data_IF_402235255572
#
_entry.id   IF_402235255572
#
_cell.length_a   1.000
_cell.length_b   1.000
_cell.length_c   1.000
_cell.angle_alpha   90.00
_cell.angle_beta   90.00
_cell.angle_gamma   90.00
#
_symmetry.space_group_name_H-M   'P 1'
#
loop_
_entity.id
_entity.type
_entity.pdbx_description
1 polymer ?
#
# COMPACT_ATOMS: atom_id res chain seq x y z
N UNK A 1 -1.38 25.19 -6.28
CA UNK A 1 -1.14 23.67 -6.07
C UNK A 1 -0.60 22.88 -7.60
N UNK A 2 0.97 22.98 -7.24
CA UNK A 2 1.58 23.21 -8.77
C UNK A 2 2.17 21.36 -9.12
N UNK A 3 2.60 20.62 -8.24
CA UNK A 3 2.44 19.50 -8.09
C UNK A 3 2.09 18.23 -7.75
N UNK A 4 0.91 18.61 -7.71
CA UNK A 4 -0.28 17.56 -8.54
C UNK A 4 -0.99 17.57 -9.91
N UNK A 5 -0.87 18.69 -9.99
CA UNK A 5 -0.73 19.15 -11.94
C UNK A 5 0.17 18.75 -12.52
N UNK A 6 1.39 18.95 -12.03
CA UNK A 6 2.43 17.72 -12.73
C UNK A 6 2.66 16.76 -12.53
N UNK A 7 1.86 16.03 -11.26
CA UNK A 7 1.98 14.86 -10.92
C UNK A 7 0.70 13.75 -12.04
N UNK A 8 -0.52 14.29 -12.81
CA UNK A 8 -1.61 14.29 -13.90
C UNK A 8 -0.57 13.93 -15.11
N UNK A 9 0.49 15.11 -15.16
CA UNK A 9 1.49 15.38 -16.61
C UNK A 9 2.62 14.11 -16.96
N UNK A 10 2.64 12.82 -15.81
CA UNK A 10 3.52 11.91 -15.74
C UNK A 10 2.44 11.15 -16.65
N UNK A 11 2.97 10.59 -17.91
CA UNK A 11 2.08 9.58 -19.00
C UNK A 11 3.48 8.81 -18.80
N UNK A 12 2.87 7.53 -18.42
CA UNK A 12 3.82 6.21 -18.25
C UNK A 12 3.57 5.69 -19.55
N UNK A 13 4.02 5.07 -20.56
CA UNK A 13 3.67 4.59 -22.08
C UNK A 13 4.01 2.98 -21.26
N UNK A 14 3.27 2.39 -20.53
CA UNK A 14 3.16 0.93 -20.11
C UNK A 14 3.20 0.15 -21.73
N UNK A 15 2.99 0.45 -22.59
CA UNK A 15 2.94 -0.60 -23.93
C UNK A 15 4.40 -0.44 -24.69
N UNK A 16 5.29 0.55 -24.31
CA UNK A 16 6.19 0.77 -24.76
C UNK A 16 7.35 -0.76 -24.38
N UNK A 17 7.17 -1.35 -25.85
CA UNK A 17 8.46 -2.11 -25.98
C UNK A 17 9.71 -1.89 -26.80
N UNK A 18 10.65 -2.20 -26.40
CA UNK A 18 11.81 -1.98 -26.74
C UNK A 18 12.14 -3.28 -27.17
N UNK A 19 11.80 -4.11 -28.35
CA UNK A 19 12.33 -5.11 -29.24
C UNK A 19 13.70 -5.14 -29.43
N UNK A 20 14.13 -5.75 -29.04
CA UNK A 20 15.35 -6.69 -29.46
C UNK A 20 15.17 -8.09 -30.37
N UNK A 21 15.92 -8.80 -31.34
CA UNK A 21 15.71 -9.60 -32.12
C UNK A 21 15.61 -10.72 -31.14
N UNK A 22 16.34 -10.60 -29.62
CA UNK A 22 16.18 -12.01 -29.10
C UNK A 22 15.60 -11.93 -27.75
N UNK A 23 15.18 -12.99 -27.13
CA UNK A 23 13.78 -13.31 -26.79
C UNK A 23 14.07 -13.66 -25.07
N UNK A 24 14.74 -12.14 -25.03
CA UNK A 24 14.46 -11.89 -23.02
C UNK A 24 14.57 -10.87 -23.16
N UNK A 25 12.90 -10.30 -22.54
CA UNK A 25 12.95 -9.08 -21.66
C UNK A 25 11.98 -8.11 -22.57
N UNK A 26 10.46 -8.59 -22.68
CA UNK A 26 9.50 -7.64 -22.51
C UNK A 26 8.67 -7.75 -22.03
N UNK A 27 8.68 -7.30 -20.96
CA UNK A 27 7.06 -7.41 -19.70
C UNK A 27 6.31 -6.54 -20.24
N UNK A 28 4.91 -6.63 -20.50
CA UNK A 28 3.81 -5.51 -20.74
C UNK A 28 3.09 -5.63 -20.04
N UNK A 29 3.63 -4.60 -18.98
CA UNK A 29 3.02 -4.53 -17.90
C UNK A 29 1.16 -3.90 -17.75
N UNK A 30 1.10 -3.55 -18.59
CA UNK A 30 -0.37 -2.90 -18.88
C UNK A 30 -1.35 -3.94 -19.49
N UNK A 31 -0.73 -5.06 -19.60
CA UNK A 31 -1.52 -6.84 -20.27
C UNK A 31 -1.26 -7.40 -18.75
N UNK A 32 -0.81 -7.33 -17.87
CA UNK A 32 -1.22 -7.90 -16.91
C UNK A 32 -2.00 -8.38 -15.82
N UNK A 33 -2.65 -9.23 -15.71
CA UNK A 33 -4.27 -8.85 -14.89
C UNK A 33 -3.71 -8.81 -13.23
N UNK A 34 -4.06 -7.81 -12.81
CA UNK A 34 -4.20 -7.35 -11.33
C UNK A 34 -4.92 -8.47 -10.77
N UNK A 35 -4.08 -8.90 -9.43
CA UNK A 35 -4.87 -9.87 -9.08
C UNK A 35 -5.39 -9.94 -7.73
N UNK A 36 -5.05 -8.68 -7.52
CA UNK A 36 -5.17 -7.55 -6.01
C UNK A 36 -5.21 -6.51 -5.74
N UNK A 37 -6.40 -6.08 -5.49
CA UNK A 37 -6.32 -4.37 -5.10
C UNK A 37 -6.69 -4.19 -4.26
N UNK A 38 -5.72 -3.18 -3.21
CA UNK A 38 -5.49 -2.79 -2.20
C UNK A 38 -5.85 -1.48 -2.03
N UNK A 39 -6.63 -0.87 -1.77
CA UNK A 39 -7.63 0.55 -1.15
C UNK A 39 -6.94 0.68 -0.22
N UNK A 40 -6.00 2.00 0.30
CA UNK A 40 -5.39 2.47 1.21
C UNK A 40 -6.05 3.99 1.86
N UNK A 41 -6.98 4.27 2.60
CA UNK A 41 -7.81 5.60 3.10
C UNK A 41 -6.93 5.73 4.02
N UNK A 42 -6.70 6.80 4.12
CA UNK A 42 -6.12 7.13 5.17
C UNK A 42 -6.82 8.27 5.91
N UNK A 43 -6.92 8.34 7.39
CA UNK A 43 -7.87 9.24 7.82
C UNK A 43 -6.73 9.60 9.38
N UNK A 44 -7.51 10.74 9.95
CA UNK A 44 -6.88 11.06 11.16
C UNK A 44 -8.15 10.99 12.14
N UNK A 45 -7.17 10.62 13.13
CA UNK A 45 -7.80 10.48 14.43
C UNK A 45 -7.67 11.17 15.76
N UNK A 46 -8.41 11.92 16.52
CA UNK A 46 -8.72 12.38 17.67
C UNK A 46 -8.89 11.93 18.79
N UNK A 47 -8.39 10.93 19.70
CA UNK A 47 -8.65 10.61 21.00
C UNK A 47 -8.26 11.65 22.03
N UNK A 48 -8.93 12.27 22.45
CA UNK A 48 -8.54 13.35 24.06
C UNK A 48 -7.65 14.70 23.17
N UNK A 49 -6.34 13.94 23.47
CA UNK A 49 -5.25 15.03 23.33
C UNK A 49 -4.55 14.04 22.60
N UNK A 50 -4.87 13.15 22.19
CA UNK A 50 -3.37 12.38 21.44
C UNK A 50 -4.38 12.40 20.12
N UNK A 51 -3.27 12.71 18.94
CA UNK A 51 -3.60 12.82 17.67
C UNK A 51 -2.72 11.13 17.05
N UNK A 52 -3.90 10.62 16.32
CA UNK A 52 -3.32 9.39 15.24
C UNK A 52 -3.30 9.51 14.11
N UNK A 53 -2.99 8.76 13.10
CA UNK A 53 -3.31 8.60 11.48
C UNK A 53 -3.26 7.27 11.63
N UNK A 54 -4.09 6.62 10.83
CA UNK A 54 -4.60 5.42 10.32
C UNK A 54 -4.51 5.75 8.98
N UNK A 55 -4.33 4.21 8.75
CA UNK A 55 -4.64 3.48 7.38
C UNK A 55 -5.85 2.72 7.49
N UNK A 56 -6.83 2.61 6.55
CA UNK A 56 -8.06 1.74 7.21
C UNK A 56 -8.56 0.71 8.08
N UNK A 57 -8.29 2.08 9.14
CA UNK A 57 -8.99 2.33 10.90
C UNK A 57 -7.70 1.35 11.50
N UNK A 58 -6.59 1.41 11.27
CA UNK A 58 -5.43 0.65 11.98
C UNK A 58 -4.39 1.83 12.02
N UNK A 59 -3.68 2.19 13.18
CA UNK A 59 -2.90 3.10 13.05
C UNK A 59 -1.68 2.30 13.90
N UNK A 60 -0.52 2.25 13.40
CA UNK A 60 1.04 1.23 13.16
C UNK A 60 1.31 1.77 14.57
N UNK A 61 1.97 0.29 14.76
CA UNK A 61 2.81 0.54 16.25
C UNK A 61 3.77 -0.62 15.67
N UNK A 62 4.98 -0.32 16.41
CA UNK A 62 6.17 -1.17 16.05
C UNK A 62 6.37 -2.27 17.10
N UNK A 63 6.01 -3.56 16.89
CA UNK A 63 5.96 -4.50 18.13
C UNK A 63 7.40 -4.70 18.37
N UNK A 64 7.78 -5.02 20.33
CA UNK A 64 9.35 -5.24 20.47
C UNK A 64 9.55 -6.34 19.88
N UNK A 65 9.18 -7.37 19.18
CA UNK A 65 9.58 -8.02 18.04
C UNK A 65 9.60 -7.65 16.96
N UNK A 66 10.68 -7.71 15.95
CA UNK A 66 10.52 -7.58 14.36
C UNK A 66 10.19 -8.87 13.73
N UNK A 67 8.80 -8.21 12.59
CA UNK A 67 7.51 -9.30 11.95
C UNK A 67 8.69 -9.95 11.25
N UNK A 68 9.70 -9.90 11.21
CA UNK A 68 10.71 -10.80 10.07
C UNK A 68 11.21 -11.77 10.74
N UNK A 69 11.32 -11.90 12.33
CA UNK A 69 11.71 -12.25 12.90
C UNK A 69 10.99 -13.30 14.16
N UNK A 70 9.93 -12.75 13.83
CA UNK A 70 8.45 -13.41 14.60
C UNK A 70 8.22 -15.04 13.38
N UNK A 71 8.24 -14.28 12.20
CA UNK A 71 7.97 -15.09 10.75
C UNK A 71 8.80 -16.56 10.32
N UNK A 72 10.11 -15.85 11.08
CA UNK A 72 11.26 -16.85 10.72
C UNK A 72 11.15 -17.93 12.07
N UNK A 73 10.84 -17.49 13.16
CA UNK A 73 10.51 -18.63 14.36
C UNK A 73 8.71 -19.17 14.30
N UNK A 74 8.31 -18.78 13.06
CA UNK A 74 7.19 -19.70 13.14
C UNK A 74 5.74 -19.39 14.45
N UNK A 75 6.38 -18.17 14.82
CA UNK A 75 5.62 -17.31 16.22
C UNK A 75 4.81 -15.89 15.76
N UNK A 76 4.29 -15.92 14.56
CA UNK A 76 4.02 -14.36 14.06
C UNK A 76 2.16 -14.18 14.89
N UNK A 77 1.43 -15.00 15.50
CA UNK A 77 0.32 -14.97 16.11
C UNK A 77 0.77 -14.30 17.77
N UNK A 78 1.78 -14.48 17.95
CA UNK A 78 2.11 -13.79 19.43
C UNK A 78 2.57 -12.40 19.11
N UNK A 79 2.72 -11.72 18.09
CA UNK A 79 3.60 -10.37 17.97
C UNK A 79 2.46 -9.40 16.87
N UNK A 80 1.91 -10.29 16.13
CA UNK A 80 1.02 -9.54 15.02
C UNK A 80 -0.46 -10.74 14.47
N UNK A 81 -0.87 -9.87 14.20
CA UNK A 81 -2.25 -10.84 13.08
C UNK A 81 -2.08 -9.88 11.87
N UNK A 82 -2.12 -11.31 10.84
CA UNK A 82 -2.03 -10.41 9.44
C UNK A 82 -3.75 -9.96 8.65
N UNK A 83 -3.53 -8.99 8.04
CA UNK A 83 -5.10 -8.60 7.28
C UNK A 83 -6.44 -7.92 8.31
N UNK A 84 -5.20 -7.21 9.35
CA UNK A 84 -6.68 -6.31 10.15
C UNK A 84 -7.05 -5.23 9.60
N UNK A 85 -6.57 -4.65 8.36
CA UNK A 85 -6.93 -3.81 7.12
C UNK A 85 -7.61 -4.42 5.84
N UNK A 86 -8.98 -4.37 5.91
CA UNK A 86 -9.50 -4.38 4.52
C UNK A 86 -8.94 -4.17 3.29
N UNK A 87 -9.30 -4.86 2.14
CA UNK A 87 -8.66 -4.45 0.67
C UNK A 87 -9.32 -3.25 0.79
N UNK A 88 -10.92 -3.71 0.91
CA UNK A 88 -11.63 -2.43 0.28
C UNK A 88 -12.46 -1.99 1.92
N UNK A 89 -12.07 -0.93 2.35
CA UNK A 89 -12.61 -0.42 3.54
C UNK A 89 -13.75 0.39 3.47
N UNK A 90 -14.39 0.27 4.39
CA UNK A 90 -16.23 0.85 4.34
C UNK A 90 -15.71 2.68 4.34
N UNK A 91 -16.64 3.55 3.70
CA UNK A 91 -16.76 4.85 3.50
C UNK A 91 -16.49 5.32 4.74
N UNK A 92 -16.72 5.31 5.80
CA UNK A 92 -16.56 6.03 7.19
C UNK A 92 -16.11 4.78 7.82
N UNK A 93 -15.10 4.81 8.88
CA UNK A 93 -14.46 4.40 9.78
C UNK A 93 -14.42 5.08 10.91
N UNK A 94 -15.32 4.21 11.92
CA UNK A 94 -15.53 5.00 13.60
C UNK A 94 -14.51 5.08 14.56
N UNK A 95 -13.90 3.93 14.26
CA UNK A 95 -12.90 3.38 15.30
C UNK A 95 -11.33 2.84 14.49
N UNK A 96 -10.57 3.51 15.29
CA UNK A 96 -9.38 3.36 15.16
C UNK A 96 -8.62 2.46 16.39
N UNK A 97 -8.03 1.39 15.20
CA UNK A 97 -7.18 -0.17 16.68
C UNK A 97 -5.62 0.73 16.54
N UNK A 98 -4.70 0.51 17.19
CA UNK A 98 -3.43 0.16 17.63
C UNK A 98 -2.96 -1.05 17.59
N UNK A 99 -2.24 -1.06 16.55
CA UNK A 99 -1.67 -2.74 16.54
C UNK A 99 -0.55 -2.58 15.01
N UNK A 100 0.78 -3.80 14.76
CA UNK A 100 1.65 -3.80 13.37
C UNK A 100 0.24 -4.13 12.86
N UNK A 101 0.78 -3.36 11.59
CA UNK A 101 -0.18 -2.94 10.30
C UNK A 101 0.31 -4.25 9.59
N UNK A 102 -0.22 -5.37 9.41
CA UNK A 102 0.48 -6.46 8.20
C UNK A 102 -0.47 -7.15 6.95
N UNK A 103 -0.14 -6.66 5.86
CA UNK A 103 -0.80 -7.70 4.96
C UNK A 103 -0.05 -8.36 4.40
N UNK A 104 -0.73 -9.59 4.48
CA UNK A 104 -0.39 -10.78 3.36
C UNK A 104 -0.62 -10.74 1.71
N UNK A 105 0.58 -11.00 1.40
CA UNK A 105 0.61 -10.60 -0.42
C UNK A 105 0.80 -12.14 -0.89
N UNK A 106 0.24 -12.49 -1.61
CA UNK A 106 0.98 -13.67 -2.15
C UNK A 106 2.14 -13.43 -3.56
N UNK A 107 3.15 -14.18 -3.23
CA UNK A 107 4.40 -13.89 -4.09
C UNK A 107 3.98 -13.95 -5.61
N UNK A 108 4.96 -13.12 -6.63
CA UNK A 108 4.41 -13.45 -7.78
C UNK A 108 3.03 -12.92 -8.29
N UNK A 109 2.20 -12.08 -7.40
CA UNK A 109 0.78 -11.33 -7.63
C UNK A 109 1.06 -9.90 -8.32
N UNK A 110 0.47 -9.66 -9.56
CA UNK A 110 0.22 -7.94 -9.66
C UNK A 110 -0.66 -7.61 -9.00
N UNK A 111 -0.09 -6.69 -7.73
CA UNK A 111 -0.62 -5.74 -7.07
C UNK A 111 -0.82 -4.59 -8.13
N UNK A 112 -2.75 -3.72 -7.07
CA UNK A 112 -2.62 -2.22 -7.44
C UNK A 112 -3.01 -1.91 -6.13
N UNK A 113 -2.34 -0.67 -6.07
CA UNK A 113 -2.66 -0.34 -4.66
C UNK A 113 -3.44 1.47 -4.74
N UNK A 114 -4.70 1.42 -4.52
CA UNK A 114 -5.40 2.72 -4.62
C UNK A 114 -5.06 3.47 -3.38
N UNK A 115 -4.22 4.47 -3.36
CA UNK A 115 -3.88 5.63 -2.35
C UNK A 115 -5.09 6.63 -2.24
N UNK A 116 -6.43 6.77 -1.13
CA UNK A 116 -7.28 7.56 -0.98
C UNK A 116 -6.70 8.62 0.42
N UNK A 117 -7.26 9.57 0.31
CA UNK A 117 -7.14 10.74 1.43
C UNK A 117 -7.67 11.93 0.97
N UNK A 118 -8.87 11.54 2.14
CA UNK A 118 -9.72 12.63 2.71
C UNK A 118 -9.44 13.65 3.03
N UNK A 119 -7.86 13.93 4.01
CA UNK A 119 -7.45 14.80 4.25
C UNK A 119 -7.63 16.13 3.81
N UNK A 120 -6.97 17.56 4.05
CA UNK A 120 -6.60 18.53 3.69
C UNK A 120 -5.01 18.65 3.07
N UNK A 121 -4.34 17.70 4.43
CA UNK A 121 -3.03 17.86 4.09
C UNK A 121 -2.84 17.26 2.86
N UNK A 122 -1.07 17.38 2.36
CA UNK A 122 -0.63 16.25 1.11
C UNK A 122 -0.04 15.27 1.95
N UNK A 123 0.03 13.76 1.46
CA UNK A 123 0.61 12.56 1.86
C UNK A 123 1.83 12.04 0.46
N UNK A 124 2.71 11.90 1.49
CA UNK A 124 3.85 11.47 0.77
C UNK A 124 3.87 9.89 1.21
N UNK A 125 3.70 8.67 0.11
CA UNK A 125 4.07 7.45 0.04
C UNK A 125 5.25 7.09 -0.23
N UNK A 126 5.93 5.99 0.47
CA UNK A 126 7.33 5.32 -0.11
C UNK A 126 6.94 3.83 0.04
N UNK A 127 7.23 2.79 -0.77
CA UNK A 127 7.50 1.57 -1.19
C UNK A 127 8.54 1.37 -1.08
N UNK A 128 8.87 0.65 -0.01
CA UNK A 128 10.24 -0.09 0.08
C UNK A 128 10.50 -1.50 -0.68
N UNK A 129 11.29 -1.83 -0.88
CA UNK A 129 12.15 -3.32 -1.53
C UNK A 129 11.25 -3.75 -2.70
N UNK A 130 10.48 -2.46 -3.32
CA UNK A 130 9.77 -2.56 -4.41
C UNK A 130 9.90 -1.13 -5.62
N UNK A 131 10.10 -1.63 -6.86
CA UNK A 131 9.63 -0.11 -7.84
C UNK A 131 8.06 -0.30 -8.04
N UNK A 132 7.45 0.64 -8.61
CA UNK A 132 6.44 0.90 -8.45
C UNK A 132 6.09 1.48 -9.94
N UNK A 133 4.88 1.65 -10.68
CA UNK A 133 4.31 2.56 -11.74
C UNK A 133 3.28 3.00 -10.82
N UNK A 134 3.00 4.54 -11.31
CA UNK A 134 2.44 5.96 -10.99
C UNK A 134 1.33 5.66 -12.13
N UNK A 135 -0.17 5.07 -12.39
CA UNK A 135 -1.23 5.18 -13.51
C UNK A 135 -2.33 6.06 -12.46
N UNK A 136 -2.79 6.56 -13.05
CA UNK A 136 -4.00 8.21 -12.84
C UNK A 136 -4.60 8.25 -13.87
#
# INVERSE_FOLDING_TARGET
>A
MWSLNQFRTFRWNLTASAARPNPQGSYRYGEINITRTIKLVNSVHRAGRKLSYAINGVSHVNPATPLKLAEYFQAPEKVFQYNLISDEPAAVIDQVKQAPNVVNITFRTCLEIILENHEKSIQSWNLDGYSFFAVA
#
